data_IF_860113126266
#
_entry.id   IF_860113126266
#
_cell.length_a   1.000
_cell.length_b   1.000
_cell.length_c   1.000
_cell.angle_alpha   90.00
_cell.angle_beta   90.00
_cell.angle_gamma   90.00
#
_symmetry.space_group_name_H-M   'P 1'
#
loop_
_entity.id
_entity.type
_entity.pdbx_description
1 polymer ?
#
# COMPACT_ATOMS: atom_id res chain seq x y z
N UNK A 1 -6.65 -7.25 5.61
CA UNK A 1 -5.24 -7.52 6.36
C UNK A 1 -4.91 -5.88 6.30
N UNK A 2 -5.02 -5.50 7.54
CA UNK A 2 -4.82 -4.20 7.50
C UNK A 2 -3.00 -3.42 8.65
N UNK A 3 -2.74 -2.52 7.69
CA UNK A 3 -1.22 -1.93 7.68
C UNK A 3 -1.11 -0.46 8.00
N UNK A 4 -0.76 -0.35 9.36
CA UNK A 4 -0.81 0.77 9.95
C UNK A 4 0.47 1.75 9.42
N UNK A 5 0.01 2.90 10.14
CA UNK A 5 1.01 3.88 9.61
C UNK A 5 2.43 4.01 10.30
N UNK A 6 3.20 5.05 9.79
CA UNK A 6 4.01 5.56 9.90
C UNK A 6 4.67 5.78 11.55
N UNK A 7 5.13 4.98 12.63
CA UNK A 7 5.63 5.18 14.05
C UNK A 7 4.38 4.67 15.00
N UNK A 8 3.04 3.83 13.81
CA UNK A 8 2.08 3.84 13.80
C UNK A 8 2.33 1.76 14.78
N UNK A 9 1.08 1.17 15.16
CA UNK A 9 0.79 -0.41 16.09
C UNK A 9 -0.34 -0.76 15.26
N UNK A 10 -0.78 -1.98 14.91
CA UNK A 10 -2.13 -3.22 14.95
C UNK A 10 -3.08 -2.73 15.87
N UNK A 11 -2.63 -2.36 17.02
CA UNK A 11 -3.83 -1.82 18.00
C UNK A 11 -4.29 -0.54 17.43
N UNK A 12 -3.35 0.71 17.40
CA UNK A 12 -4.25 1.88 16.76
C UNK A 12 -4.74 1.87 15.19
N UNK A 13 -4.61 0.82 14.64
CA UNK A 13 -5.06 0.78 13.07
C UNK A 13 -6.37 0.06 13.40
N UNK A 14 -6.86 -0.90 13.96
CA UNK A 14 -7.91 -1.53 14.81
C UNK A 14 -9.16 -0.27 14.69
N UNK A 15 -9.26 0.29 15.62
CA UNK A 15 -10.55 1.68 15.65
C UNK A 15 -10.69 2.42 14.61
N UNK A 16 -9.83 2.79 13.30
CA UNK A 16 -9.65 3.34 12.38
C UNK A 16 -10.46 2.67 11.59
N UNK A 17 -10.06 0.99 11.06
CA UNK A 17 -11.14 0.27 9.98
C UNK A 17 -11.81 -0.24 10.50
N UNK A 18 -11.68 -0.96 11.45
CA UNK A 18 -13.07 -1.94 12.32
C UNK A 18 -13.28 -2.73 11.91
N UNK A 19 -12.85 -2.96 11.12
CA UNK A 19 -12.48 -4.87 10.43
C UNK A 19 -12.93 -5.77 11.33
N UNK A 20 -12.47 -5.84 12.54
CA UNK A 20 -12.51 -6.61 13.40
C UNK A 20 -14.52 -6.93 14.13
N UNK A 21 -15.39 -5.51 13.58
CA UNK A 21 -16.41 -5.67 14.38
C UNK A 21 -17.33 -6.63 13.21
N UNK A 22 -17.99 -7.62 14.05
CA UNK A 22 -18.69 -8.29 13.64
C UNK A 22 -20.15 -7.78 12.62
N UNK A 23 -20.21 -6.65 13.13
CA UNK A 23 -21.49 -6.13 11.99
C UNK A 23 -21.08 -5.74 10.78
N UNK A 24 -19.63 -5.32 10.59
CA UNK A 24 -19.08 -4.92 9.37
C UNK A 24 -18.46 -6.30 8.62
N UNK A 25 -17.92 -7.10 9.56
CA UNK A 25 -17.13 -8.38 8.63
C UNK A 25 -17.97 -9.11 9.69
N UNK A 26 -19.06 -9.99 9.44
CA UNK A 26 -19.55 -11.01 10.00
C UNK A 26 -18.72 -12.45 9.98
N UNK A 27 -18.32 -12.49 8.88
CA UNK A 27 -17.65 -14.07 8.51
C UNK A 27 -16.16 -13.85 7.97
N UNK A 28 -15.39 -12.70 8.13
CA UNK A 28 -14.22 -12.53 7.48
C UNK A 28 -13.12 -12.67 8.93
N UNK A 29 -11.89 -12.87 8.79
CA UNK A 29 -10.37 -13.07 9.60
C UNK A 29 -9.61 -11.45 9.24
N UNK A 30 -10.31 -10.61 10.30
CA UNK A 30 -9.30 -9.15 10.46
C UNK A 30 -8.02 -9.54 11.11
N UNK A 31 -6.77 -9.17 10.44
CA UNK A 31 -5.52 -9.33 10.90
C UNK A 31 -4.93 -7.86 10.52
N UNK A 32 -4.50 -7.45 11.97
CA UNK A 32 -3.87 -6.50 11.98
C UNK A 32 -2.23 -6.69 12.12
N UNK A 33 -1.40 -6.07 11.44
CA UNK A 33 -0.04 -6.26 11.65
C UNK A 33 0.98 -4.83 11.76
N UNK A 34 1.83 -5.34 12.89
CA UNK A 34 2.69 -4.29 13.02
C UNK A 34 4.22 -4.54 12.31
N UNK A 35 4.76 -3.25 11.60
CA UNK A 35 6.07 -3.43 11.17
C UNK A 35 6.67 -3.37 11.70
N UNK A 36 7.98 -4.17 11.80
CA UNK A 36 9.10 -3.78 13.15
C UNK A 36 9.61 -2.79 12.91
N UNK A 37 9.92 -1.75 13.91
CA UNK A 37 10.05 -0.60 14.08
C UNK A 37 9.14 0.08 14.05
N UNK A 38 7.69 -0.01 14.09
CA UNK A 38 6.52 0.77 13.85
C UNK A 38 6.12 0.95 12.08
N UNK A 39 6.82 0.11 11.78
CA UNK A 39 6.56 0.64 9.60
C UNK A 39 7.16 -0.34 8.72
N UNK A 40 7.13 -0.06 7.61
CA UNK A 40 6.83 -1.04 6.85
C UNK A 40 8.14 -0.57 6.16
N UNK A 41 9.26 -1.13 5.99
CA UNK A 41 10.74 -0.57 5.42
C UNK A 41 10.74 -1.15 4.17
N UNK A 42 9.76 -1.89 3.33
CA UNK A 42 9.85 -2.27 2.05
C UNK A 42 8.89 -1.07 1.35
N UNK A 43 8.63 -0.20 1.83
CA UNK A 43 8.42 1.10 1.48
C UNK A 43 8.84 2.01 1.43
N UNK A 44 9.92 2.55 0.52
CA UNK A 44 11.84 2.78 0.98
C UNK A 44 10.98 4.38 1.11
N UNK A 45 11.41 4.74 2.22
CA UNK A 45 11.08 6.25 3.16
C UNK A 45 10.98 6.11 4.41
N UNK A 46 11.09 5.32 5.19
CA UNK A 46 11.13 4.62 6.78
C UNK A 46 12.00 3.67 6.74
N UNK A 47 13.37 4.13 6.11
CA UNK A 47 14.54 3.22 6.40
C UNK A 47 15.44 3.87 5.09
N UNK A 48 16.37 4.69 5.62
CA UNK A 48 17.51 5.50 4.66
C UNK A 48 18.35 4.80 4.48
N UNK A 49 19.29 4.51 3.23
CA UNK A 49 20.25 3.28 3.07
C UNK A 49 21.06 3.67 3.68
N UNK A 50 21.38 2.91 4.53
CA UNK A 50 22.30 2.53 5.78
C UNK A 50 22.19 2.30 7.41
N UNK A 51 21.06 2.90 7.49
CA UNK A 51 19.77 2.44 8.71
C UNK A 51 19.93 0.58 9.25
N UNK A 52 19.82 0.56 10.49
CA UNK A 52 19.77 -0.55 11.00
C UNK A 52 18.77 -1.66 10.82
N UNK A 53 17.98 -1.37 9.50
CA UNK A 53 16.91 -2.12 8.81
C UNK A 53 16.33 -2.31 7.91
N UNK A 54 18.01 -2.52 7.17
CA UNK A 54 17.97 -2.97 5.71
C UNK A 54 17.60 -4.56 5.11
N UNK A 55 17.54 -5.46 6.75
CA UNK A 55 17.67 -6.62 6.36
C UNK A 55 16.13 -7.15 6.96
N UNK A 56 15.22 -6.02 6.71
CA UNK A 56 13.60 -6.64 7.38
C UNK A 56 13.06 -6.60 5.87
N UNK A 57 12.62 -7.68 5.65
CA UNK A 57 11.84 -8.41 4.59
C UNK A 57 9.98 -8.53 5.15
N UNK A 58 9.46 -7.10 4.80
CA UNK A 58 8.49 -7.11 4.99
C UNK A 58 7.26 -8.21 3.96
N UNK A 59 7.77 -8.32 2.36
CA UNK A 59 7.30 -9.03 1.73
C UNK A 59 7.23 -10.87 1.87
N UNK A 60 8.14 -11.29 2.46
CA UNK A 60 8.58 -12.13 2.82
C UNK A 60 7.89 -12.76 4.10
N UNK A 61 7.92 -11.97 4.77
CA UNK A 61 6.94 -12.09 6.46
C UNK A 61 5.18 -12.14 6.06
N UNK A 62 4.41 -10.95 5.23
CA UNK A 62 3.80 -11.49 4.34
C UNK A 62 3.11 -12.84 3.87
N UNK A 63 4.31 -12.95 2.68
CA UNK A 63 3.93 -14.32 2.41
C UNK A 63 3.77 -15.77 3.00
N UNK A 64 4.55 -15.41 4.58
CA UNK A 64 4.66 -16.73 5.21
C UNK A 64 3.46 -16.60 6.23
N UNK A 65 2.85 -15.25 6.66
CA UNK A 65 2.01 -14.92 6.90
C UNK A 65 0.16 -15.66 6.06
N UNK A 66 0.49 -14.80 5.27
CA UNK A 66 -0.95 -16.15 3.85
C UNK A 66 -0.47 -17.04 4.13
N UNK A 67 0.31 -17.96 3.72
CA UNK A 67 0.57 -19.17 3.86
C UNK A 67 0.37 -19.69 5.37
N UNK A 68 0.56 -19.47 6.64
CA UNK A 68 0.09 -19.82 7.46
C UNK A 68 -1.42 -19.36 8.09
N UNK A 69 -2.02 -18.63 7.51
CA UNK A 69 -3.72 -18.46 7.94
C UNK A 69 -3.77 -19.51 6.93
N UNK A 70 -3.94 -19.10 5.71
CA UNK A 70 -4.91 -20.55 4.66
C UNK A 70 -3.94 -22.10 5.54
N UNK A 71 -3.36 -22.51 5.98
CA UNK A 71 -2.92 -23.22 6.12
C UNK A 71 -3.87 -23.63 7.84
N UNK A 72 -4.00 -23.05 8.37
CA UNK A 72 -4.56 -22.91 9.56
C UNK A 72 -6.02 -22.67 9.99
N UNK A 73 -6.58 -22.04 9.25
CA UNK A 73 -8.56 -21.25 9.16
C UNK A 73 -8.71 -21.69 8.15
N UNK A 74 -9.82 -21.95 7.66
CA UNK A 74 -10.91 -22.11 6.60
C UNK A 74 -11.07 -20.51 5.99
N UNK A 75 -10.04 -20.29 4.75
CA UNK A 75 -9.70 -18.97 4.39
C UNK A 75 -10.38 -19.20 3.09
N UNK A 76 -11.15 -18.38 2.35
CA UNK A 76 -11.57 -18.10 0.86
C UNK A 76 -10.34 -17.25 0.27
N UNK A 77 -9.39 -18.16 -0.23
CA UNK A 77 -8.10 -17.64 -0.63
C UNK A 77 -8.41 -16.56 -2.01
N UNK A 78 -9.44 -17.08 -2.73
CA UNK A 78 -10.24 -15.76 -3.57
C UNK A 78 -10.67 -14.30 -2.89
N UNK A 79 -10.80 -14.24 -1.76
CA UNK A 79 -11.20 -13.19 -1.18
C UNK A 79 -10.00 -12.81 0.12
N UNK A 80 -8.88 -12.56 0.07
CA UNK A 80 -7.61 -11.78 0.69
C UNK A 80 -7.77 -10.47 0.12
N UNK A 81 -8.04 -9.61 1.01
CA UNK A 81 -7.76 -7.81 1.07
C UNK A 81 -6.66 -7.23 1.85
N UNK A 82 -6.01 -6.05 1.29
CA UNK A 82 -5.12 -5.56 1.88
C UNK A 82 -5.28 -3.76 1.81
N UNK A 83 -5.22 -3.59 2.98
CA UNK A 83 -5.38 -1.64 3.14
C UNK A 83 -4.54 -1.45 4.74
N UNK A 84 -4.05 -0.26 4.17
CA UNK A 84 -3.42 0.58 4.77
C UNK A 84 -3.29 2.16 5.15
N UNK A 85 -2.93 2.65 5.93
CA UNK A 85 -2.46 4.07 6.00
C UNK A 85 -1.03 4.80 5.74
N UNK A 86 -1.22 5.81 5.39
CA UNK A 86 0.14 6.56 5.36
C UNK A 86 1.13 5.83 4.44
N UNK A 87 2.60 5.17 5.23
CA UNK A 87 3.65 3.84 5.06
C UNK A 87 2.63 2.58 4.87
N UNK A 88 1.76 2.17 5.45
CA UNK A 88 1.20 0.97 5.34
C UNK A 88 0.42 1.26 4.06
N UNK A 89 -0.02 2.18 3.86
CA UNK A 89 -1.07 2.17 2.59
C UNK A 89 -0.01 2.55 1.17
N UNK A 90 1.20 3.14 1.34
CA UNK A 90 2.41 3.06 0.47
C UNK A 90 2.58 1.19 0.24
N UNK A 91 3.34 0.33 1.36
CA UNK A 91 2.74 -0.75 1.41
C UNK A 91 1.93 -1.73 0.52
N UNK A 92 0.68 -1.25 0.43
CA UNK A 92 -0.33 -1.74 -0.54
C UNK A 92 0.42 -1.77 -1.94
N UNK A 93 0.74 -0.09 -2.04
CA UNK A 93 1.42 -0.51 -3.26
C UNK A 93 2.52 -1.05 -3.72
N UNK A 94 3.51 -1.70 -2.57
CA UNK A 94 4.71 -3.01 -2.97
C UNK A 94 4.02 -3.65 -2.97
N UNK A 95 3.36 -4.20 -2.56
CA UNK A 95 2.71 -5.95 -2.26
C UNK A 95 1.79 -5.74 -3.75
N UNK A 96 1.11 -5.11 -4.32
CA UNK A 96 0.37 -4.65 -5.20
C UNK A 96 1.05 -4.97 -6.86
N UNK A 97 2.96 -4.18 -6.85
CA UNK A 97 3.79 -5.11 -7.64
C UNK A 97 4.31 -6.37 -7.28
N UNK A 98 4.31 -7.01 -6.33
CA UNK A 98 5.49 -8.16 -5.95
C UNK A 98 4.11 -8.90 -7.11
N UNK A 99 5.29 -10.25 -7.95
CA UNK A 99 4.72 -11.31 -8.45
C UNK A 99 3.62 -12.06 -7.83
N UNK A 100 4.03 -12.76 -6.62
CA UNK A 100 3.00 -13.41 -5.68
C UNK A 100 1.87 -12.28 -4.94
N UNK A 101 2.49 -11.34 -4.57
CA UNK A 101 0.89 -11.15 -3.51
C UNK A 101 -0.20 -10.66 -4.40
N UNK A 102 0.24 -9.92 -5.38
CA UNK A 102 -0.42 -9.06 -7.01
C UNK A 102 -1.60 -10.54 -7.10
N UNK A 103 -0.99 -11.48 -7.38
CA UNK A 103 -1.92 -12.70 -7.44
C UNK A 103 -2.74 -13.52 -5.85
N UNK A 104 -2.11 -12.93 -4.90
CA UNK A 104 -2.38 -13.36 -2.84
C UNK A 104 -3.42 -12.16 -2.75
N UNK A 105 -3.76 -11.22 -3.05
CA UNK A 105 -4.61 -10.40 -2.78
C UNK A 105 -5.73 -10.27 -4.04
N UNK A 106 -6.74 -10.05 -3.58
CA UNK A 106 -7.95 -10.04 -4.13
C UNK A 106 -8.16 -8.63 -4.75
N UNK A 107 -8.05 -7.88 -3.52
CA UNK A 107 -7.78 -6.05 -3.86
C UNK A 107 -7.02 -5.19 -3.06
N UNK A 108 -6.37 -3.94 -3.00
CA UNK A 108 -5.39 -3.13 -2.31
C UNK A 108 -6.45 -2.11 -1.91
N UNK A 109 -6.42 -1.56 -0.63
CA UNK A 109 -7.21 -0.50 -0.28
C UNK A 109 -6.51 0.41 0.54
N UNK A 110 -5.44 1.35 -0.23
CA UNK A 110 -4.90 1.84 0.81
C UNK A 110 -5.30 3.88 0.80
N UNK A 111 -5.16 4.18 1.95
CA UNK A 111 -5.60 5.57 2.38
C UNK A 111 -4.35 6.42 2.45
N UNK A 112 -4.46 7.31 2.19
CA UNK A 112 -3.95 8.59 2.36
C UNK A 112 -1.77 7.87 1.83
N UNK A 113 -2.11 7.00 1.00
CA UNK A 113 -1.15 6.28 0.62
C UNK A 113 0.61 6.98 0.64
N UNK A 114 1.52 6.73 1.02
CA UNK A 114 2.91 7.13 0.96
C UNK A 114 3.60 6.52 -0.25
N UNK A 115 3.28 7.03 -1.20
CA UNK A 115 3.99 5.93 -2.48
C UNK A 115 5.26 6.47 -3.16
N UNK A 116 6.41 5.88 -1.95
CA UNK A 116 7.30 6.43 -2.62
C UNK A 116 8.08 5.38 -3.92
N UNK A 117 9.06 6.28 -4.44
CA UNK A 117 9.31 6.23 -5.80
C UNK A 117 11.32 6.11 -5.53
N UNK A 118 11.53 5.61 -6.88
CA UNK A 118 12.88 5.58 -6.76
C UNK A 118 13.55 6.87 -7.10
N UNK A 119 13.06 8.09 -7.13
CA UNK A 119 13.36 9.47 -8.30
C UNK A 119 13.39 10.52 -6.34
N UNK A 120 14.84 10.60 -6.31
CA UNK A 120 15.46 12.00 -5.64
C UNK A 120 15.80 13.02 -6.15
N UNK A 121 15.10 13.62 -6.99
CA UNK A 121 14.80 14.86 -7.93
C UNK A 121 13.57 14.86 -9.38
N UNK A 122 13.19 15.28 -9.46
CA UNK A 122 12.35 15.16 -10.18
C UNK A 122 10.78 16.00 -10.19
N UNK A 123 9.87 16.54 -11.33
CA UNK A 123 8.94 16.80 -11.53
C UNK A 123 8.08 15.84 -10.68
N UNK A 124 6.76 15.66 -9.90
CA UNK A 124 6.01 14.42 -8.82
C UNK A 124 4.89 14.37 -10.16
N UNK A 125 4.84 15.26 -11.50
CA UNK A 125 3.61 14.95 -12.27
C UNK A 125 4.35 13.96 -13.69
N UNK A 126 5.78 13.76 -13.42
CA UNK A 126 6.46 13.14 -14.52
C UNK A 126 7.70 11.82 -13.94
N UNK A 127 7.99 11.68 -13.24
CA UNK A 127 8.36 10.88 -12.07
C UNK A 127 8.16 9.33 -12.39
N UNK A 128 8.64 8.24 -12.78
CA UNK A 128 8.45 7.11 -12.51
C UNK A 128 7.51 7.11 -11.45
N UNK A 129 5.97 6.45 -10.85
CA UNK A 129 5.20 6.34 -10.00
C UNK A 129 5.25 5.45 -9.14
N UNK A 130 6.29 4.29 -9.92
CA UNK A 130 5.79 2.65 -8.92
C UNK A 130 6.86 2.21 -8.60
N UNK A 131 8.14 1.97 -9.38
CA UNK A 131 9.20 1.82 -8.99
C UNK A 131 9.86 2.32 -7.84
N UNK A 132 10.36 1.23 -6.85
CA UNK A 132 11.26 1.91 -5.68
C UNK A 132 12.55 0.80 -5.23
N UNK A 133 13.51 1.89 -4.56
CA UNK A 133 14.51 0.46 -4.67
C UNK A 133 14.37 -0.64 -3.93
N UNK A 134 13.62 -0.69 -3.25
CA UNK A 134 13.19 -2.84 -2.71
C UNK A 134 12.09 -2.76 -4.10
N UNK A 135 11.79 -2.13 -4.86
CA UNK A 135 11.34 -3.00 -5.45
C UNK A 135 11.40 -2.31 -6.68
N UNK A 136 12.37 -2.14 -7.63
CA UNK A 136 13.22 -1.76 -8.72
C UNK A 136 12.59 -2.01 -9.89
N UNK A 137 11.47 -2.98 -10.18
CA UNK A 137 10.88 -3.19 -11.39
C UNK A 137 9.15 -3.76 -10.30
N UNK A 138 7.97 -3.01 -10.89
CA UNK A 138 6.98 -3.42 -10.16
C UNK A 138 6.59 -4.35 -11.58
N UNK A 139 6.67 -5.53 -10.94
CA UNK A 139 6.02 -6.80 -12.14
C UNK A 139 4.90 -7.59 -11.38
N UNK A 140 3.61 -7.46 -11.26
CA UNK A 140 2.34 -7.78 -10.89
C UNK A 140 2.31 -9.53 -11.23
N UNK A 141 2.17 -10.26 -11.19
CA UNK A 141 1.45 -12.03 -11.48
C UNK A 141 0.30 -12.08 -12.48
N UNK A 142 -0.72 -10.86 -12.26
CA UNK A 142 -1.33 -10.70 -12.85
C UNK A 142 -1.71 -9.14 -13.22
N UNK A 143 -2.78 -8.97 -14.99
CA UNK A 143 -2.30 -7.73 -15.51
C UNK A 143 -3.38 -7.12 -14.70
N UNK A 144 -4.29 -7.27 -14.26
CA UNK A 144 -5.86 -6.38 -13.71
C UNK A 144 -5.57 -6.51 -11.92
N UNK A 145 -4.62 -5.66 -11.43
CA UNK A 145 -4.74 -5.16 -9.91
C UNK A 145 -5.68 -4.32 -9.27
N UNK A 146 -6.52 -4.87 -8.89
CA UNK A 146 -7.83 -3.65 -8.59
C UNK A 146 -7.13 -2.86 -7.04
N UNK A 147 -7.52 -1.59 -7.17
CA UNK A 147 -6.70 -0.91 -6.11
C UNK A 147 -7.57 0.03 -5.70
N UNK A 148 -8.09 0.66 -4.72
CA UNK A 148 -8.36 2.02 -4.56
C UNK A 148 -8.32 2.75 -3.60
N UNK A 149 -7.99 3.83 -3.91
CA UNK A 149 -7.32 4.96 -3.17
C UNK A 149 -7.98 5.86 -2.69
N UNK A 150 -7.51 6.53 -0.97
CA UNK A 150 -8.52 7.65 -0.56
C UNK A 150 -7.01 8.25 -0.20
N UNK A 151 -7.40 9.61 -0.63
CA UNK A 151 -6.56 10.85 -0.30
C UNK A 151 -7.46 12.05 -0.15
N UNK A 152 -7.10 12.65 0.75
CA UNK A 152 -7.47 14.04 1.04
C UNK A 152 -6.26 15.04 0.23
N UNK A 153 -7.24 15.96 -0.35
CA UNK A 153 -6.32 17.51 -1.10
C UNK A 153 -5.63 18.03 -0.12
N UNK A 154 -6.19 18.50 1.17
CA UNK A 154 -5.53 18.51 2.16
C UNK A 154 -4.70 17.96 3.09
N UNK A 155 -3.99 17.53 2.22
CA UNK A 155 -2.83 16.40 3.62
C UNK A 155 -1.65 16.59 3.20
N UNK A 156 -1.37 17.42 4.86
CA UNK A 156 -0.18 18.23 4.40
C UNK A 156 1.20 17.19 5.13
N UNK A 157 1.19 15.93 5.09
CA UNK A 157 2.16 15.13 5.28
C UNK A 157 2.59 14.24 4.13
N UNK A 158 1.69 14.09 3.46
CA UNK A 158 1.71 13.03 1.79
C UNK A 158 0.99 13.61 1.41
N UNK A 159 1.37 14.67 0.44
CA UNK A 159 0.53 15.97 -0.25
C UNK A 159 -0.01 15.17 -1.66
N UNK A 160 -1.53 15.26 -1.72
CA UNK A 160 -1.81 15.23 -2.87
C UNK A 160 -1.42 15.33 -4.06
N UNK A 161 -0.72 16.69 -4.12
CA UNK A 161 -0.05 17.19 -5.34
C UNK A 161 1.43 16.50 -5.37
N UNK A 162 2.10 15.50 -4.34
CA UNK A 162 3.23 15.25 -4.33
C UNK A 162 4.61 15.97 -3.95
N UNK A 163 5.60 15.80 -4.59
CA UNK A 163 6.54 16.41 -4.26
C UNK A 163 7.61 15.71 -2.82
N UNK A 164 8.60 16.54 -2.60
CA UNK A 164 9.81 15.87 -1.99
C UNK A 164 9.37 15.19 -0.59
N UNK A 165 9.77 14.39 -0.18
CA UNK A 165 9.58 13.98 1.22
C UNK A 165 10.63 12.59 1.23
N UNK A 166 11.69 12.63 2.40
CA UNK A 166 12.54 11.74 2.87
C UNK A 166 13.26 11.62 2.11
N UNK A 167 14.13 12.53 1.46
CA UNK A 167 15.10 12.43 0.70
C UNK A 167 14.49 11.82 -1.12
N UNK A 168 13.37 11.63 -1.01
CA UNK A 168 12.80 11.21 -2.20
C UNK A 168 11.16 12.06 -3.17
N UNK A 169 10.73 11.65 -4.10
CA UNK A 169 10.15 12.42 -4.89
C UNK A 169 9.00 11.67 -4.74
N UNK A 170 7.79 11.80 -4.20
CA UNK A 170 6.77 11.61 -4.67
C UNK A 170 5.76 11.78 -5.66
N UNK A 171 5.07 11.09 -6.81
CA UNK A 171 4.32 11.30 -7.52
C UNK A 171 3.36 12.11 -7.12
N UNK A 172 2.57 12.93 -7.98
CA UNK A 172 0.89 13.44 -7.67
C UNK A 172 0.05 12.36 -7.85
N UNK A 173 -0.79 12.16 -6.81
CA UNK A 173 -1.63 11.29 -6.87
C UNK A 173 -2.70 10.77 -8.63
N UNK A 174 -2.72 12.05 -8.67
CA UNK A 174 -3.94 11.52 -10.44
C UNK A 174 -1.95 10.65 -11.44
N UNK A 175 -1.14 11.76 -11.51
CA UNK A 175 0.00 10.51 -11.76
C UNK A 175 0.19 9.30 -11.59
N UNK A 176 0.08 9.18 -10.77
CA UNK A 176 0.21 7.51 -9.48
C UNK A 176 -0.80 6.59 -10.43
N UNK A 177 -2.33 7.31 -10.32
CA UNK A 177 -3.16 7.11 -10.68
C UNK A 177 -3.37 6.40 -12.08
N UNK A 178 -2.46 7.60 -13.02
CA UNK A 178 -2.96 6.81 -14.00
C UNK A 178 -1.53 5.88 -14.84
N UNK A 179 -0.47 5.78 -13.91
CA UNK A 179 0.47 4.34 -13.84
C UNK A 179 -0.39 3.09 -13.47
N UNK A 180 -1.30 3.35 -12.56
CA UNK A 180 -1.86 2.29 -11.79
C UNK A 180 -3.61 1.56 -13.26
N UNK A 181 -3.38 2.56 -14.18
CA UNK A 181 -4.30 2.24 -15.31
C UNK A 181 -5.95 2.34 -14.82
N UNK A 182 -5.96 3.24 -14.11
CA UNK A 182 -7.46 3.97 -13.07
C UNK A 182 -8.10 4.61 -13.96
N UNK A 183 -9.07 3.91 -14.24
CA UNK A 183 -10.48 4.47 -15.56
C UNK A 183 -10.66 6.23 -15.71
N UNK A 184 -10.08 7.20 -16.10
CA UNK A 184 -10.83 8.29 -16.06
C UNK A 184 -12.11 8.52 -15.88
N UNK A 185 -13.06 7.83 -15.96
CA UNK A 185 -14.33 7.70 -15.57
C UNK A 185 -14.86 7.38 -14.25
N UNK A 186 -13.62 6.38 -13.63
CA UNK A 186 -13.67 6.39 -11.86
C UNK A 186 -12.96 7.75 -11.02
N UNK A 187 -12.64 8.49 -11.62
CA UNK A 187 -12.12 9.87 -11.23
C UNK A 187 -13.29 10.76 -10.55
N UNK A 188 -14.69 10.56 -11.32
CA UNK A 188 -15.63 11.36 -11.14
C UNK A 188 -15.70 11.99 -9.66
N UNK A 189 -15.16 11.53 -8.42
CA UNK A 189 -15.41 11.78 -7.21
C UNK A 189 -14.45 12.91 -7.11
N UNK A 190 -14.59 14.48 -7.52
CA UNK A 190 -13.49 15.42 -7.79
C UNK A 190 -12.84 15.31 -6.31
N UNK A 191 -11.89 14.60 -6.51
CA UNK A 191 -10.57 14.82 -5.51
C UNK A 191 -9.91 13.72 -3.98
N UNK A 192 -11.24 13.02 -3.99
CA UNK A 192 -10.55 12.49 -3.35
C UNK A 192 -10.75 10.40 -3.28
N UNK A 193 -10.97 10.09 -4.04
CA UNK A 193 -10.96 8.37 -4.41
C UNK A 193 -10.43 8.26 -5.77
N UNK A 194 -9.88 7.38 -5.96
CA UNK A 194 -9.33 6.98 -6.97
C UNK A 194 -9.52 4.67 -7.17
N UNK A 195 -10.46 4.18 -8.04
CA UNK A 195 -10.69 3.15 -8.41
C UNK A 195 -9.80 2.72 -9.55
N UNK A 196 -8.91 1.68 -9.51
CA UNK A 196 -7.96 1.74 -10.52
C UNK A 196 -8.49 -0.15 -10.75
N UNK A 197 -7.91 -0.46 -11.81
CA UNK A 197 -7.79 -2.15 -12.43
C UNK A 197 -6.74 -2.78 -12.88
N UNK A 198 -5.73 -2.10 -12.75
CA UNK A 198 -4.27 -2.59 -14.10
C UNK A 198 -3.08 -1.74 -13.25
N UNK A 199 -1.97 -3.08 -13.10
CA UNK A 199 -0.74 -2.13 -12.68
C UNK A 199 0.57 -2.83 -13.80
#
# INVERSE_FOLDING_TARGET
MAFPGNGDTAANIEPQTRMSNSELNPYGIAVYVTGVNRGFVSNPGWGVPGSANANVDDIGFIKTLVAYLTSNYCVDTGRIFATGHSNGGGFCNVMACDPVLSVTFAAFAPASGAFYTGATSGNPETIEPVNTPTQPQCSPGRNNVPMLEFHGTNDGTINYYGGPRNGRILPTLPHWATACQCDEEQRKLKHVFNLCHSI
#
